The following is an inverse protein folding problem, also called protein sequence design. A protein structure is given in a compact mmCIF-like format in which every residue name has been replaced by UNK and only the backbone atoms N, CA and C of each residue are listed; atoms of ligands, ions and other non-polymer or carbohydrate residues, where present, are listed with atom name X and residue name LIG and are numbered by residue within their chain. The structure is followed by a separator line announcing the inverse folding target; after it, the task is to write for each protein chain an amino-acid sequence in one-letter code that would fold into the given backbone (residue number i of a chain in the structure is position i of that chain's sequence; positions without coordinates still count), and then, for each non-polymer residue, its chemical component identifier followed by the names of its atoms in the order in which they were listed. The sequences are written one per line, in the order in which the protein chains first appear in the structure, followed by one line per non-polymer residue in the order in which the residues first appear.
data_IF_021934511319
#
_entry.id   IF_021934511319
#
_cell.length_a   1.000
_cell.length_b   1.000
_cell.length_c   1.000
_cell.angle_alpha   90.00
_cell.angle_beta   90.00
_cell.angle_gamma   90.00
#
_symmetry.space_group_name_H-M   'P 1'
#
loop_
_entity.id
_entity.type
_entity.pdbx_description
1 polymer ?
#
# COMPACT_ATOMS: atom_id res chain seq x y z
N UNK A 1 14.53 -11.22 6.91
CA UNK A 1 14.21 -9.60 6.34
C UNK A 1 15.50 -9.35 5.10
N UNK A 2 14.98 -8.83 4.08
CA UNK A 2 15.62 -8.21 3.35
C UNK A 2 16.69 -7.49 3.33
N UNK A 3 17.68 -7.81 3.41
CA UNK A 3 19.28 -6.71 3.86
C UNK A 3 19.03 -5.49 2.73
N UNK A 4 18.71 -5.26 1.78
CA UNK A 4 18.85 -4.09 0.79
C UNK A 4 17.58 -3.16 1.48
N UNK A 5 16.47 -3.71 2.02
CA UNK A 5 15.28 -3.14 2.42
C UNK A 5 15.62 -2.21 4.01
N UNK A 6 16.69 -2.64 4.48
CA UNK A 6 16.77 -2.02 6.16
C UNK A 6 16.00 -0.81 6.23
N UNK A 7 16.52 0.57 5.31
CA UNK A 7 16.08 1.86 5.49
C UNK A 7 14.68 1.70 5.57
N UNK A 8 13.55 0.91 5.06
CA UNK A 8 12.31 1.01 5.11
C UNK A 8 11.52 0.27 6.37
N UNK A 9 13.18 -0.08 7.14
CA UNK A 9 12.07 -1.13 8.95
C UNK A 9 12.84 0.17 9.54
N UNK A 10 13.40 1.12 9.48
CA UNK A 10 13.70 2.24 10.52
C UNK A 10 12.36 2.55 11.17
N UNK A 11 12.54 3.11 12.40
CA UNK A 11 11.59 4.21 12.97
C UNK A 11 11.56 5.01 12.39
N UNK A 12 12.50 6.29 11.70
CA UNK A 12 12.11 7.42 11.21
C UNK A 12 11.55 6.82 9.51
N UNK A 13 11.63 6.25 8.96
CA UNK A 13 10.45 5.50 7.74
C UNK A 13 8.95 5.43 8.40
N UNK A 14 9.11 4.95 9.25
CA UNK A 14 7.52 4.44 9.88
C UNK A 14 6.31 6.10 10.19
N UNK A 15 7.19 7.13 10.91
CA UNK A 15 6.98 8.16 11.15
C UNK A 15 7.09 8.83 9.72
N UNK A 16 7.58 9.14 9.03
CA UNK A 16 7.20 9.75 7.38
C UNK A 16 6.29 8.75 7.03
N UNK A 17 5.87 7.61 6.59
CA UNK A 17 4.92 6.80 6.33
C UNK A 17 3.83 7.28 6.48
N UNK A 18 3.70 7.23 8.11
CA UNK A 18 2.08 7.75 8.46
C UNK A 18 1.99 9.78 8.67
N UNK A 19 3.07 10.40 8.16
CA UNK A 19 2.88 11.83 7.81
C UNK A 19 2.47 12.22 6.48
N UNK A 20 2.11 10.93 5.57
CA UNK A 20 1.63 11.44 4.05
C UNK A 20 0.77 10.46 4.28
N UNK A 21 -0.40 10.34 3.16
CA UNK A 21 -1.95 9.87 2.84
C UNK A 21 -1.16 9.00 1.76
N UNK A 22 -0.69 9.48 0.77
CA UNK A 22 -0.67 8.65 -0.41
C UNK A 22 0.90 7.95 -0.53
N UNK A 23 1.15 7.15 -1.01
CA UNK A 23 2.81 6.53 -0.93
C UNK A 23 2.94 5.33 -2.36
N UNK A 24 3.74 5.87 -3.09
CA UNK A 24 3.65 4.54 -4.48
C UNK A 24 5.23 4.45 -4.43
N UNK A 25 5.62 3.14 -4.13
CA UNK A 25 6.68 2.28 -4.22
C UNK A 25 6.85 1.46 -5.53
N UNK A 26 7.77 1.83 -6.14
CA UNK A 26 8.42 1.67 -7.43
C UNK A 26 9.57 0.20 -6.94
N UNK A 27 9.27 -0.82 -7.36
CA UNK A 27 10.10 -2.21 -7.67
C UNK A 27 10.66 -2.44 -9.34
N UNK A 28 12.21 -2.19 -9.54
CA UNK A 28 11.91 -2.83 -10.90
C UNK A 28 11.74 -4.55 -10.77
N UNK A 29 11.87 -5.05 -10.39
CA UNK A 29 11.95 -6.32 -10.62
C UNK A 29 10.54 -7.17 -9.62
N UNK A 30 10.16 -6.42 -9.02
CA UNK A 30 8.44 -7.00 -7.98
C UNK A 30 9.35 -8.05 -7.09
N UNK A 31 10.51 -8.54 -6.44
CA UNK A 31 11.20 -9.56 -5.70
C UNK A 31 11.09 -8.95 -4.57
N UNK A 32 10.42 -8.94 -3.77
CA UNK A 32 9.84 -8.83 -2.39
C UNK A 32 9.34 -7.45 -2.14
N UNK A 33 9.43 -6.53 -3.17
CA UNK A 33 8.42 -5.22 -2.81
C UNK A 33 7.34 -5.70 -2.14
N UNK A 34 6.12 -6.87 -2.70
CA UNK A 34 4.86 -7.01 -1.96
C UNK A 34 5.32 -7.27 -0.57
N UNK A 35 6.12 -7.97 -0.14
CA UNK A 35 6.79 -8.89 0.90
C UNK A 35 7.00 -7.49 2.05
N UNK A 36 7.89 -6.44 1.48
CA UNK A 36 8.19 -5.47 2.50
C UNK A 36 7.24 -4.19 2.53
N UNK A 37 6.16 -4.18 1.17
CA UNK A 37 4.58 -3.39 1.93
C UNK A 37 3.91 -4.16 2.96
N UNK A 38 4.04 -5.72 2.62
CA UNK A 38 2.90 -6.37 3.64
C UNK A 38 3.53 -6.03 5.42
N UNK A 39 4.69 -6.45 5.13
CA UNK A 39 5.28 -6.01 6.37
C UNK A 39 5.26 -5.01 6.99
N UNK A 40 5.47 -3.65 6.33
CA UNK A 40 4.98 -2.62 6.62
C UNK A 40 3.84 -1.91 6.74
N UNK A 41 2.75 -2.28 6.41
CA UNK A 41 1.59 -2.74 7.06
C UNK A 41 0.75 -3.33 7.95
N UNK A 42 1.67 -4.57 8.11
CA UNK A 42 1.32 -5.13 9.78
C UNK A 42 2.06 -4.75 10.56
N UNK A 43 3.09 -4.20 10.90
CA UNK A 43 3.54 -2.96 11.79
C UNK A 43 2.59 -1.70 12.17
N UNK A 44 1.97 -1.22 11.11
CA UNK A 44 1.09 0.17 11.14
C UNK A 44 -0.06 -0.25 11.56
N UNK A 45 -0.16 -1.72 11.40
CA UNK A 45 -1.82 -2.14 12.03
C UNK A 45 -1.72 -2.52 13.58
N UNK A 46 -0.57 -3.27 13.60
CA UNK A 46 -0.51 -3.49 14.83
C UNK A 46 -0.63 -3.08 15.94
N UNK A 47 -1.71 -3.17 16.64
CA UNK A 47 -2.23 -2.34 18.40
C UNK A 47 -0.89 -2.18 19.22
N UNK A 48 0.24 -3.44 19.24
CA UNK A 48 0.96 -3.57 20.19
C UNK A 48 2.63 -3.72 19.86
N UNK A 49 2.97 -2.75 18.87
CA UNK A 49 4.12 -2.95 18.36
C UNK A 49 5.16 -2.94 19.21
N UNK A 50 6.16 -3.66 19.17
CA UNK A 50 7.76 -3.98 19.58
C UNK A 50 8.18 -2.94 20.08
N UNK A 51 9.50 -2.47 20.76
CA UNK A 51 10.24 -1.43 20.69
C UNK A 51 10.97 -0.84 19.51
N UNK A 52 11.17 -1.67 18.25
CA UNK A 52 11.43 -1.18 17.10
C UNK A 52 10.62 -1.21 15.81
N UNK A 53 9.26 -0.96 16.65
CA UNK A 53 7.82 -0.80 16.02
C UNK A 53 7.69 -1.89 15.21
N UNK A 54 7.78 -3.36 14.82
CA UNK A 54 7.35 -4.29 14.49
C UNK A 54 6.01 -5.11 15.22
N UNK A 55 5.38 -5.48 14.13
CA UNK A 55 4.27 -6.52 14.66
C UNK A 55 4.40 -7.11 15.50
N UNK A 56 3.45 -7.33 16.87
CA UNK A 56 3.98 -7.94 18.32
C UNK A 56 3.21 -9.86 17.90
N UNK A 57 2.41 -10.12 16.79
CA UNK A 57 1.79 -11.15 15.94
C UNK A 57 1.08 -12.06 16.93
N UNK A 58 0.76 -11.47 17.90
CA UNK A 58 -0.81 -11.77 18.90
C UNK A 58 -1.96 -11.21 19.33
N UNK A 59 -1.44 -9.51 19.22
CA UNK A 59 -2.73 -8.58 19.29
C UNK A 59 -3.75 -9.06 18.24
N UNK A 60 -4.92 -8.12 18.66
CA UNK A 60 -6.16 -9.01 17.75
C UNK A 60 -6.09 -8.87 16.17
N UNK A 61 -5.23 -7.39 16.10
CA UNK A 61 -5.22 -6.95 14.57
C UNK A 61 -4.09 -7.85 13.99
N UNK A 62 -3.07 -8.40 14.86
CA UNK A 62 -2.23 -9.31 14.36
C UNK A 62 -2.76 -10.82 13.83
N UNK A 63 -4.16 -11.05 14.61
CA UNK A 63 -4.51 -12.07 13.93
C UNK A 63 -5.46 -12.44 13.16
N UNK A 64 -5.92 -11.52 12.42
CA UNK A 64 -6.58 -11.12 11.45
C UNK A 64 -5.31 -11.37 10.08
N UNK A 65 -6.41 -12.83 9.25
CA UNK A 65 -5.20 -12.48 7.71
C UNK A 65 -4.97 -11.62 7.32
N UNK A 66 -4.16 -10.74 6.25
CA UNK A 66 -3.70 -9.87 5.54
C UNK A 66 -4.73 -9.36 4.83
N UNK A 67 -5.83 -9.96 4.09
CA UNK A 67 -6.17 -10.04 3.05
C UNK A 67 -7.78 -9.29 3.72
N UNK A 68 -7.93 -10.30 4.79
CA UNK A 68 -9.42 -9.87 5.71
C UNK A 68 -9.57 -8.92 6.65
N UNK A 69 -8.27 -8.19 7.27
CA UNK A 69 -7.89 -7.27 8.09
C UNK A 69 -8.89 -5.94 7.68
N UNK A 70 -9.62 -5.30 8.82
CA UNK A 70 -11.20 -4.48 9.06
C UNK A 70 -10.63 -3.46 8.49
N UNK A 71 -9.24 -3.24 8.61
CA UNK A 71 -8.79 -1.56 8.68
C UNK A 71 -8.19 -1.43 7.27
N UNK A 72 -7.76 -2.80 6.30
CA UNK A 72 -7.01 -3.18 5.37
C UNK A 72 -7.97 -3.54 4.58
N UNK A 73 -7.83 -2.60 2.90
CA UNK A 73 -8.41 -3.10 1.50
C UNK A 73 -7.24 -3.44 0.50
N UNK A 74 -7.00 -4.88 -0.24
CA UNK A 74 -5.72 -5.31 -1.10
C UNK A 74 -6.92 -5.17 -2.32
N UNK A 75 -6.44 -4.49 -2.91
CA UNK A 75 -6.52 -4.45 -4.65
C UNK A 75 -5.86 -5.01 -5.48
N UNK A 76 -6.36 -5.89 -6.26
CA UNK A 76 -5.09 -6.87 -7.50
C UNK A 76 -5.48 -6.67 -8.61
N UNK A 77 -4.94 -6.79 -9.33
CA UNK A 77 -5.72 -7.49 -10.92
C UNK A 77 -6.78 -8.64 -10.66
N UNK A 78 -8.00 -8.46 -12.01
CA UNK A 78 -8.64 -9.18 -11.74
C UNK A 78 -8.06 -10.60 -12.70
N UNK A 79 -7.35 -11.63 -12.12
CA UNK A 79 -7.08 -12.77 -12.79
C UNK A 79 -8.47 -13.55 -13.59
N UNK A 80 -9.54 -13.28 -13.45
CA UNK A 80 -10.51 -14.16 -14.53
C UNK A 80 -10.52 -12.74 -16.18
N UNK A 81 -10.06 -11.90 -15.86
CA UNK A 81 -10.17 -11.11 -17.01
C UNK A 81 -9.13 -11.54 -17.76
N UNK A 82 -9.25 -11.22 -19.26
CA UNK A 82 -8.17 -11.62 -20.71
C UNK A 82 -7.19 -10.80 -20.51
N UNK A 83 -7.01 -9.42 -19.91
CA UNK A 83 -6.58 -8.35 -19.68
C UNK A 83 -6.39 -8.42 -18.17
N UNK A 84 -5.57 -8.61 -17.60
CA UNK A 84 -5.21 -8.41 -15.81
C UNK A 84 -5.08 -6.94 -15.53
N UNK A 85 -5.98 -6.44 -15.31
CA UNK A 85 -6.25 -4.77 -15.00
C UNK A 85 -6.95 -5.00 -13.74
N UNK A 86 -6.61 -3.85 -13.13
CA UNK A 86 -7.64 -3.15 -11.85
C UNK A 86 -8.72 -2.42 -12.75
N UNK A 87 -9.65 -3.04 -11.98
CA UNK A 87 -11.11 -1.91 -13.10
C UNK A 87 -11.68 -1.41 -11.97
N UNK A 88 -12.34 -0.23 -13.13
CA UNK A 88 -12.76 1.20 -11.85
C UNK A 88 -13.87 0.43 -10.66
N UNK A 89 -14.57 -0.22 -11.21
CA UNK A 89 -15.53 -1.48 -10.29
C UNK A 89 -15.16 -1.41 -8.80
N UNK A 90 -13.81 -2.32 -9.04
CA UNK A 90 -12.71 -2.38 -7.32
C UNK A 90 -12.48 -1.00 -7.30
N UNK A 91 -11.81 0.25 -8.11
CA UNK A 91 -11.76 1.59 -7.07
C UNK A 91 -13.33 2.04 -6.42
N UNK A 92 -14.08 1.79 -7.11
CA UNK A 92 -15.84 2.49 -6.96
C UNK A 92 -16.37 1.73 -5.46
N UNK A 93 -15.93 0.12 -5.36
CA UNK A 93 -15.88 -0.36 -3.87
C UNK A 93 -15.41 0.11 -3.04
N UNK A 94 -13.63 0.75 -3.03
CA UNK A 94 -13.36 1.52 -1.67
C UNK A 94 -14.20 2.47 -1.38
N UNK A 95 -15.41 3.40 -2.34
CA UNK A 95 -16.10 4.48 -1.30
C UNK A 95 -16.70 4.03 0.09
N UNK A 96 -17.20 2.54 -0.41
CA UNK A 96 -17.91 2.02 0.48
C UNK A 96 -17.29 1.81 2.00
N UNK A 97 -16.28 1.56 1.61
CA UNK A 97 -15.37 1.06 2.52
C UNK A 97 -14.54 2.07 3.16
N UNK A 98 -14.23 3.29 2.37
CA UNK A 98 -13.98 4.50 3.29
C UNK A 98 -14.95 5.29 4.16
N UNK A 99 -16.05 5.54 4.02
CA UNK A 99 -17.31 5.61 4.29
C UNK A 99 -17.52 5.43 5.82
N UNK A 100 -17.28 3.98 5.67
CA UNK A 100 -17.44 2.72 6.88
C UNK A 100 -16.55 3.45 8.28
N UNK A 101 -15.45 4.09 7.04
CA UNK A 101 -14.25 4.58 8.44
C UNK A 101 -14.93 5.50 9.14
N UNK A 102 -15.72 6.77 8.92
CA UNK A 102 -16.06 7.92 9.39
C UNK A 102 -16.76 8.02 10.48
N UNK A 103 -17.31 7.13 10.73
CA UNK A 103 -17.76 6.90 11.95
C UNK A 103 -17.05 6.98 13.27
N UNK A 104 -15.75 6.97 13.24
CA UNK A 104 -14.71 6.39 14.80
C UNK A 104 -13.52 7.64 14.07
N UNK A 105 -13.37 8.63 14.73
CA UNK A 105 -12.28 9.64 14.30
C UNK A 105 -10.78 9.13 14.78
N UNK A 106 -10.66 7.90 15.86
CA UNK A 106 -9.70 7.04 16.36
C UNK A 106 -9.24 5.94 14.72
N UNK A 107 -10.34 5.29 14.03
CA UNK A 107 -9.83 4.37 13.11
C UNK A 107 -9.18 4.95 11.89
N UNK A 108 -8.10 4.40 11.21
CA UNK A 108 -7.38 4.52 10.08
C UNK A 108 -7.46 3.48 9.17
N UNK A 109 -7.57 3.80 7.94
CA UNK A 109 -8.20 2.64 6.87
C UNK A 109 -6.93 2.83 6.07
N UNK A 110 -6.28 1.46 5.63
CA UNK A 110 -5.21 1.63 4.60
C UNK A 110 -6.04 0.73 3.30
N UNK A 111 -5.25 1.06 2.06
CA UNK A 111 -5.38 0.61 0.90
C UNK A 111 -4.61 0.36 -0.14
N UNK A 112 -4.24 -0.63 -0.08
CA UNK A 112 -3.00 -1.47 -0.84
C UNK A 112 -3.44 -1.78 -2.10
N UNK A 113 -3.10 -1.11 -3.17
CA UNK A 113 -2.75 -1.42 -4.40
C UNK A 113 -2.18 -1.94 -5.09
N UNK A 114 -2.03 -3.49 -5.28
CA UNK A 114 -0.62 -4.22 -5.61
C UNK A 114 0.14 -3.85 -6.91
N UNK A 115 -0.94 -3.79 -7.98
CA UNK A 115 -0.66 -3.96 -9.23
C UNK A 115 -1.02 -2.19 -9.77
N UNK A 116 -0.45 -1.20 -9.55
CA UNK A 116 -0.94 -0.31 -10.20
C UNK A 116 -0.55 0.63 -11.54
N UNK A 117 0.64 -0.24 -11.78
CA UNK A 117 0.72 -0.07 -13.51
C UNK A 117 0.35 -0.87 -14.51
N UNK A 118 -1.26 -1.22 -13.84
CA UNK A 118 -1.97 -2.57 -14.70
C UNK A 118 -3.58 -1.64 -13.88
N UNK A 119 -3.88 -0.47 -13.79
CA UNK A 119 -4.98 0.44 -13.51
C UNK A 119 -5.72 0.30 -14.85
N UNK A 120 -6.56 0.54 -15.50
CA UNK A 120 -7.33 1.14 -16.75
C UNK A 120 -7.38 2.29 -16.47
N UNK A 121 -7.45 2.82 -17.31
CA UNK A 121 -7.29 4.68 -17.41
C UNK A 121 -8.84 5.02 -16.79
N UNK A 122 -10.20 4.70 -17.15
CA UNK A 122 -11.28 4.38 -15.70
C UNK A 122 -10.56 4.30 -14.36
N UNK A 123 -10.50 3.53 -14.25
CA UNK A 123 -9.89 3.35 -12.71
C UNK A 123 -9.14 4.25 -11.94
N UNK A 124 -7.37 4.43 -13.09
CA UNK A 124 -6.82 5.64 -12.46
C UNK A 124 -7.47 6.72 -12.05
N UNK A 125 -8.41 7.21 -12.92
CA UNK A 125 -8.91 8.58 -12.89
C UNK A 125 -10.19 8.39 -11.70
N UNK A 126 -10.79 7.79 -11.58
CA UNK A 126 -11.44 7.18 -10.36
C UNK A 126 -11.38 7.34 -9.22
N UNK A 127 -9.64 6.54 -9.03
CA UNK A 127 -8.51 6.25 -8.20
C UNK A 127 -8.63 8.04 -7.89
N UNK A 128 -7.76 9.31 -8.43
CA UNK A 128 -7.67 10.26 -8.72
C UNK A 128 -8.13 11.62 -7.85
N UNK A 129 -9.77 11.15 -7.78
CA UNK A 129 -10.31 11.83 -6.83
C UNK A 129 -10.21 11.66 -5.35
N UNK A 130 -10.06 10.64 -4.60
CA UNK A 130 -9.72 9.94 -3.50
C UNK A 130 -8.20 10.54 -3.86
N UNK A 131 -7.41 10.55 -4.16
CA UNK A 131 -5.77 11.31 -3.73
C UNK A 131 -5.87 12.40 -3.84
N UNK A 132 -6.78 13.50 -3.73
CA UNK A 132 -6.82 15.17 -4.48
C UNK A 132 -7.23 15.21 -3.16
N UNK A 133 -8.21 14.56 -2.41
CA UNK A 133 -9.07 15.43 -1.39
C UNK A 133 -9.24 13.77 -0.65
N UNK A 134 -7.95 13.15 -0.23
CA UNK A 134 -7.85 11.80 0.82
C UNK A 134 -8.45 12.14 1.97
N UNK A 135 -9.83 11.32 2.43
CA UNK A 135 -10.23 11.29 3.41
C UNK A 135 -9.94 10.62 4.95
N UNK A 136 -10.04 11.62 5.75
CA UNK A 136 -9.11 11.91 7.44
C UNK A 136 -8.95 10.09 7.35
N UNK A 137 -7.87 10.22 8.10
CA UNK A 137 -7.06 8.60 8.48
C UNK A 137 -7.09 7.79 7.44
N UNK A 138 -7.27 7.97 6.26
CA UNK A 138 -7.26 6.99 4.77
C UNK A 138 -5.76 7.36 4.30
N UNK A 139 -5.16 5.76 4.41
CA UNK A 139 -3.67 6.15 3.09
C UNK A 139 -3.99 4.71 2.12
N UNK A 140 -3.11 5.68 1.36
CA UNK A 140 -3.08 4.85 0.19
C UNK A 140 -1.79 4.39 -0.30
N UNK A 141 -1.81 3.30 -0.26
CA UNK A 141 -0.30 2.54 -0.83
C UNK A 141 -0.13 2.16 -1.67
N UNK A 142 0.41 2.02 -3.00
CA UNK A 142 0.27 1.72 -4.35
C UNK A 142 1.65 1.28 -4.63
N UNK A 143 1.65 -0.28 -5.57
CA UNK A 143 2.93 -1.23 -5.79
C UNK A 143 2.99 -1.22 -7.34
N UNK A 144 4.03 -0.58 -7.99
CA UNK A 144 4.33 -0.46 -9.12
C UNK A 144 5.84 -1.13 -9.73
N UNK A 145 5.46 -1.76 -10.68
CA UNK A 145 6.83 -2.61 -11.50
C UNK A 145 7.30 -1.26 -12.08
N UNK A 146 6.47 -0.25 -12.93
CA UNK A 146 6.84 0.44 -13.75
C UNK A 146 6.31 2.40 -13.55
N UNK A 147 7.56 3.02 -12.80
CA UNK A 147 7.05 4.58 -12.71
C UNK A 147 6.17 5.12 -13.89
N UNK A 148 6.89 4.80 -15.30
CA UNK A 148 6.06 5.76 -16.41
C UNK A 148 4.71 4.75 -17.08
N UNK A 149 4.45 3.90 -16.16
CA UNK A 149 2.35 3.57 -16.50
C UNK A 149 1.82 3.89 -15.58
N UNK A 150 2.74 4.71 -14.21
CA UNK A 150 1.86 5.73 -13.77
C UNK A 150 1.29 7.17 -14.07
N UNK A 151 0.07 7.19 -13.89
CA UNK A 151 -0.76 8.35 -14.49
C UNK A 151 0.34 9.78 -14.20
N UNK A 152 1.09 10.84 -14.65
CA UNK A 152 1.36 12.12 -13.36
C UNK A 152 1.05 12.78 -12.50
N UNK A 153 -0.48 12.62 -12.78
CA UNK A 153 -1.49 13.21 -11.95
C UNK A 153 -1.42 12.48 -10.25
N UNK A 154 -1.07 11.29 -10.88
CA UNK A 154 -1.07 9.91 -9.45
C UNK A 154 0.19 10.38 -9.01
N UNK A 155 1.35 10.90 -9.54
CA UNK A 155 2.47 10.60 -9.46
C UNK A 155 2.95 12.04 -8.22
N UNK A 156 2.10 12.85 -9.17
CA UNK A 156 2.21 14.30 -7.96
C UNK A 156 1.39 14.01 -7.29
N UNK A 157 0.58 13.50 -6.22
CA UNK A 157 0.07 13.43 -5.24
C UNK A 157 0.66 12.09 -4.50
N UNK A 158 1.39 11.55 -4.94
CA UNK A 158 1.81 10.58 -3.71
C UNK A 158 3.26 10.82 -3.48
N UNK A 159 4.29 10.16 -2.22
CA UNK A 159 5.28 9.91 -1.77
C UNK A 159 5.63 8.94 -2.66
N UNK A 160 6.77 9.02 -3.28
CA UNK A 160 7.35 8.02 -4.24
C UNK A 160 8.68 7.75 -3.21
N UNK A 161 8.63 6.10 -3.16
CA UNK A 161 9.68 5.39 -3.10
C UNK A 161 10.29 4.49 -4.04
N UNK A 162 11.30 4.68 -4.43
CA UNK A 162 12.35 3.83 -5.42
C UNK A 162 13.13 2.63 -4.24
N UNK A 163 12.54 1.38 -4.38
CA UNK A 163 12.73 0.12 -4.12
C UNK A 163 14.34 -0.11 -4.51
N UNK A 164 16.03 -0.23 -3.97
CA UNK A 164 16.73 -0.99 -4.39
C UNK A 164 16.38 -2.07 -4.86
N UNK A 165 16.80 -2.94 -5.93
CA UNK A 165 17.32 -4.31 -6.44
C UNK A 165 18.57 -4.60 -5.70
N UNK A 166 18.41 -6.34 -5.40
CA UNK A 166 19.48 -6.98 -4.44
C UNK A 166 20.41 -6.66 -5.71
N UNK A 167 21.82 -6.75 -5.02
CA UNK A 167 23.47 -6.64 -5.34
C UNK A 167 23.50 -7.86 -6.01
N UNK A 168 24.11 -7.91 -6.55
CA UNK A 168 24.60 -9.45 -7.78
C UNK A 168 25.36 -10.75 -6.08
N UNK A 169 25.57 -10.00 -5.19
CA UNK A 169 26.06 -10.33 -4.24
C UNK A 169 24.99 -11.04 -2.91
N UNK A 170 23.94 -10.12 -3.11
CA UNK A 170 23.04 -10.29 -2.49
C UNK A 170 21.81 -11.78 -3.22
N UNK A 171 22.12 -11.86 -3.94
CA UNK A 171 21.40 -12.59 -4.61
C UNK A 171 21.68 -14.09 -5.27
N UNK A 172 22.33 -14.72 -4.33
CA UNK A 172 22.83 -16.16 -3.84
C UNK A 172 22.28 -16.74 -2.81
#
# INVERSE_FOLDING_TARGET
MMPWYQSFYEPAFAKTFLATQTHLFISQDGEGSERLIENLLRNTLCEQPNIHGQACGHCKSCEYSFVEHPKLRVIEKNPELKTAVVTIEQIRELSSFIELASSNQEDYKMIYIKDADVLSISAANALLKNLEEPPTNTFFILNSKNLHKILPTIRSRSSIHILPSPTREQSV
#
